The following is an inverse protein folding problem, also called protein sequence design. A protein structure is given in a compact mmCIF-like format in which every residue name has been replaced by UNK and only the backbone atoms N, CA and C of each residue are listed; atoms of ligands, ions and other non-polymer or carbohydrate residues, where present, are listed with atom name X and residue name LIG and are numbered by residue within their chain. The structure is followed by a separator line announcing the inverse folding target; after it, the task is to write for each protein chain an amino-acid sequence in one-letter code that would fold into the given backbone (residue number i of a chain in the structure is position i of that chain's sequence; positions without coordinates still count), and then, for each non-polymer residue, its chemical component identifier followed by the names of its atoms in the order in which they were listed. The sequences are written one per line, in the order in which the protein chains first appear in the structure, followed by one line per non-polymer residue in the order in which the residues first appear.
data_IF_368277293108
#
_entry.id   IF_368277293108
#
_cell.length_a   1.000
_cell.length_b   1.000
_cell.length_c   1.000
_cell.angle_alpha   90.00
_cell.angle_beta   90.00
_cell.angle_gamma   90.00
#
_symmetry.space_group_name_H-M   'P 1'
#
loop_
_entity.id
_entity.type
_entity.pdbx_description
1 polymer ?
#
# COMPACT_ATOMS: atom_id res chain seq x y z
N UNK A 1 -28.46 5.27 29.80
CA UNK A 1 -29.90 4.54 28.79
C UNK A 1 -28.67 3.30 28.07
N UNK A 2 -28.36 2.38 28.70
CA UNK A 2 -27.80 1.09 27.92
C UNK A 2 -28.71 0.73 26.75
N UNK A 3 -28.06 0.48 25.74
CA UNK A 3 -28.69 -0.37 24.26
C UNK A 3 -28.11 -1.15 24.03
N UNK A 4 -28.27 -2.54 24.30
CA UNK A 4 -27.71 -3.92 24.02
C UNK A 4 -28.15 -4.12 22.58
N UNK A 5 -27.55 -4.38 21.61
CA UNK A 5 -28.04 -5.36 20.42
C UNK A 5 -27.10 -5.86 20.09
N UNK A 6 -27.49 -7.32 20.06
CA UNK A 6 -26.23 -8.68 19.59
C UNK A 6 -26.60 -8.94 18.45
N UNK A 7 -25.68 -9.26 17.61
CA UNK A 7 -25.11 -9.81 16.31
C UNK A 7 -24.99 -11.73 16.74
N UNK A 8 -26.28 -12.37 16.02
CA UNK A 8 -25.92 -13.54 15.83
C UNK A 8 -24.66 -13.86 15.16
N UNK A 9 -23.85 -14.54 15.54
CA UNK A 9 -22.82 -15.71 14.53
C UNK A 9 -23.74 -16.33 14.26
N UNK A 10 -24.08 -17.45 13.08
CA UNK A 10 -24.15 -18.57 12.67
C UNK A 10 -23.05 -18.60 11.79
N UNK A 11 -22.43 -20.00 12.56
CA UNK A 11 -20.97 -20.51 11.69
C UNK A 11 -21.12 -21.80 11.49
N UNK A 12 -20.72 -22.06 10.45
CA UNK A 12 -21.48 -23.68 9.84
C UNK A 12 -20.81 -24.56 10.66
N UNK A 13 -21.08 -25.52 10.79
CA UNK A 13 -21.66 -26.83 11.45
C UNK A 13 -20.43 -27.56 10.77
N UNK A 14 -19.09 -27.41 10.70
CA UNK A 14 -18.25 -28.49 10.11
C UNK A 14 -16.83 -28.24 10.48
N UNK A 15 -16.64 -27.25 11.19
CA UNK A 15 -15.29 -27.19 11.88
C UNK A 15 -15.24 -27.13 13.59
N UNK A 16 -15.87 -27.48 14.32
CA UNK A 16 -15.87 -28.36 16.14
C UNK A 16 -15.38 -29.74 15.12
N UNK A 17 -14.13 -30.11 15.05
CA UNK A 17 -13.60 -31.48 15.48
C UNK A 17 -12.31 -31.11 15.12
N UNK A 18 -10.94 -30.32 14.89
CA UNK A 18 -9.46 -30.43 14.92
C UNK A 18 -9.17 -29.26 15.73
N UNK A 19 -8.45 -29.96 16.97
CA UNK A 19 -7.14 -28.96 17.51
C UNK A 19 -7.70 -27.50 18.43
N UNK A 20 -8.23 -28.21 19.69
CA UNK A 20 -7.88 -26.90 20.77
C UNK A 20 -6.41 -26.87 21.44
N UNK A 21 -6.42 -25.61 21.20
CA UNK A 21 -5.34 -25.07 21.67
C UNK A 21 -4.22 -23.87 21.19
N UNK A 22 -4.66 -23.34 19.99
CA UNK A 22 -4.31 -22.03 19.53
C UNK A 22 -4.60 -21.01 19.69
N UNK A 23 -4.28 -19.95 20.61
CA UNK A 23 -5.47 -18.40 20.30
C UNK A 23 -4.90 -18.36 18.90
N UNK A 24 -5.69 -17.74 18.06
CA UNK A 24 -5.34 -17.61 16.82
C UNK A 24 -4.61 -15.75 16.99
N UNK A 25 -3.92 -15.63 17.13
CA UNK A 25 -2.79 -14.05 17.09
C UNK A 25 -3.18 -13.52 15.70
N UNK A 26 -4.01 -12.45 15.52
CA UNK A 26 -4.10 -12.14 14.59
C UNK A 26 -3.02 -11.15 14.34
N UNK A 27 -1.99 -10.59 14.96
CA UNK A 27 -0.61 -10.56 15.04
C UNK A 27 0.39 -11.53 13.57
N UNK A 28 0.10 -12.68 13.44
CA UNK A 28 1.29 -13.72 12.48
C UNK A 28 1.30 -12.65 11.24
N UNK A 29 0.44 -11.89 10.72
CA UNK A 29 1.02 -11.50 9.70
C UNK A 29 1.89 -10.79 9.53
N UNK A 30 2.67 -9.25 10.62
CA UNK A 30 3.35 -8.96 10.76
C UNK A 30 4.82 -9.68 11.18
N UNK A 31 5.33 -10.55 10.12
CA UNK A 31 6.84 -10.80 10.21
C UNK A 31 7.60 -9.74 11.12
N UNK A 32 8.16 -9.40 12.31
CA UNK A 32 8.54 -8.62 12.66
C UNK A 32 9.75 -8.10 11.83
N UNK A 33 9.75 -7.19 10.82
CA UNK A 33 10.84 -6.60 10.39
C UNK A 33 11.81 -6.03 11.64
N UNK A 34 12.72 -6.49 12.04
CA UNK A 34 14.18 -6.28 12.29
C UNK A 34 14.30 -4.83 12.26
N UNK A 35 13.73 -3.83 11.78
CA UNK A 35 14.38 -2.89 11.61
C UNK A 35 15.29 -2.02 12.64
N UNK A 36 16.41 -2.13 13.04
CA UNK A 36 17.50 -0.89 13.41
C UNK A 36 17.05 0.00 13.71
N UNK A 37 16.83 1.21 14.57
CA UNK A 37 16.11 2.25 14.75
C UNK A 37 16.86 3.23 14.50
N UNK A 38 18.13 3.06 13.73
CA UNK A 38 19.74 3.60 13.74
C UNK A 38 19.45 3.93 12.44
N UNK A 39 18.61 2.88 11.31
CA UNK A 39 18.86 3.65 9.82
C UNK A 39 17.65 3.81 9.53
N UNK A 40 16.58 4.33 10.04
CA UNK A 40 15.41 5.41 9.32
C UNK A 40 15.58 6.76 9.37
N UNK A 41 15.23 7.65 8.51
CA UNK A 41 15.49 8.72 8.54
C UNK A 41 14.26 9.41 9.37
N UNK A 42 14.59 10.61 10.13
CA UNK A 42 13.98 11.31 11.21
C UNK A 42 11.96 11.48 10.19
N UNK A 43 11.91 11.70 9.03
CA UNK A 43 11.37 12.33 8.48
C UNK A 43 11.05 11.45 6.77
N UNK A 44 9.09 11.14 6.53
CA UNK A 44 9.27 10.57 5.26
C UNK A 44 9.79 11.62 3.66
N UNK A 45 9.90 13.13 4.25
CA UNK A 45 10.81 13.72 3.48
C UNK A 45 12.19 13.88 3.21
N UNK A 46 13.12 12.96 4.21
CA UNK A 46 14.31 12.51 3.89
C UNK A 46 14.35 11.29 3.21
N UNK A 47 13.46 10.91 2.47
CA UNK A 47 13.66 9.87 1.39
C UNK A 47 13.74 10.39 -0.16
N UNK A 48 14.48 9.27 -0.36
CA UNK A 48 14.33 9.01 -2.39
C UNK A 48 13.82 7.90 -3.01
N UNK A 49 12.93 8.00 -3.86
CA UNK A 49 12.42 7.06 -4.75
C UNK A 49 12.82 7.27 -6.03
N UNK A 50 12.71 6.29 -7.07
CA UNK A 50 13.15 6.17 -8.32
C UNK A 50 11.84 6.71 -9.20
N UNK A 51 11.79 7.56 -9.96
CA UNK A 51 10.51 7.91 -10.86
C UNK A 51 10.51 6.80 -12.22
N UNK A 52 9.93 6.60 -13.11
CA UNK A 52 9.32 5.15 -14.25
C UNK A 52 10.59 5.38 -15.16
N UNK A 53 11.86 6.55 -14.91
CA UNK A 53 12.91 6.94 -15.78
C UNK A 53 14.08 6.04 -15.46
N UNK A 54 13.80 6.09 -13.83
CA UNK A 54 14.92 5.78 -13.50
C UNK A 54 15.26 6.26 -12.34
N UNK A 55 15.24 7.94 -12.49
CA UNK A 55 15.66 9.04 -12.52
C UNK A 55 15.35 9.16 -10.50
N UNK A 56 15.94 9.89 -9.75
CA UNK A 56 15.76 10.16 -8.29
C UNK A 56 14.83 11.18 -8.03
N UNK A 57 13.93 11.08 -7.28
CA UNK A 57 13.22 11.99 -6.82
C UNK A 57 12.76 12.23 -5.17
N UNK A 58 13.26 13.10 -4.67
CA UNK A 58 13.15 13.54 -3.31
C UNK A 58 12.32 13.51 -2.77
N UNK A 59 11.57 12.97 -1.82
CA UNK A 59 10.43 13.07 -1.24
C UNK A 59 9.75 14.48 -0.58
N UNK A 60 10.54 15.15 -0.04
CA UNK A 60 10.84 16.33 0.15
C UNK A 60 10.20 17.66 -1.13
N UNK A 61 9.99 17.23 -2.29
CA UNK A 61 9.16 17.80 -3.33
C UNK A 61 7.46 17.73 -2.47
N UNK A 62 7.38 16.94 -1.82
CA UNK A 62 5.89 16.36 -1.64
C UNK A 62 5.44 17.62 -0.28
N UNK A 63 6.78 17.98 0.19
CA UNK A 63 6.38 18.71 2.04
C UNK A 63 5.14 19.84 1.88
N UNK A 64 4.77 20.37 2.61
CA UNK A 64 2.86 20.73 2.63
C UNK A 64 1.77 20.28 2.08
N UNK A 65 1.86 18.86 1.43
CA UNK A 65 1.07 18.47 0.90
C UNK A 65 0.11 16.92 1.38
N UNK A 66 -1.04 17.05 1.37
CA UNK A 66 -1.42 15.71 1.83
C UNK A 66 -1.48 14.90 0.94
N UNK A 67 -0.68 13.37 1.68
CA UNK A 67 0.00 12.35 0.99
C UNK A 67 -1.22 11.12 1.09
N UNK A 68 -1.70 10.72 -0.21
CA UNK A 68 -1.89 8.99 -0.18
C UNK A 68 -0.52 8.39 -0.75
N UNK A 69 -0.33 7.64 -0.34
CA UNK A 69 0.66 6.20 -0.39
C UNK A 69 0.25 5.14 -0.62
N UNK A 70 0.18 4.44 -1.65
CA UNK A 70 0.13 2.88 -1.57
C UNK A 70 0.97 2.26 -2.51
N UNK A 71 1.18 1.01 -2.43
CA UNK A 71 1.75 -0.21 -3.45
C UNK A 71 0.43 -0.46 -4.17
N UNK A 72 1.22 -0.46 -5.76
CA UNK A 72 0.24 -0.99 -6.65
C UNK A 72 0.29 -2.12 -7.49
N UNK A 73 -0.02 -2.88 -8.26
CA UNK A 73 -0.24 -3.75 -8.95
C UNK A 73 -1.06 -3.58 -10.31
N UNK A 74 -0.14 -3.58 -11.67
CA UNK A 74 -1.31 -3.36 -12.89
C UNK A 74 -2.38 -4.76 -13.45
N UNK A 75 -2.29 -5.71 -12.86
CA UNK A 75 -2.54 -7.11 -13.46
C UNK A 75 -3.97 -7.63 -12.58
N UNK A 76 -3.92 -6.71 -11.01
CA UNK A 76 -4.56 -7.09 -9.80
C UNK A 76 -5.97 -7.07 -10.51
N UNK A 77 -7.26 -7.61 -9.99
CA UNK A 77 -8.51 -7.64 -10.48
C UNK A 77 -9.44 -6.52 -10.29
N UNK A 78 -8.57 -6.04 -9.06
CA UNK A 78 -8.97 -4.60 -8.54
C UNK A 78 -8.52 -3.43 -9.05
N UNK A 79 -7.61 -3.39 -9.61
CA UNK A 79 -7.32 -2.41 -10.19
C UNK A 79 -7.84 -0.97 -10.69
N UNK A 80 -8.78 -1.80 -11.86
CA UNK A 80 -9.33 -0.97 -12.71
C UNK A 80 -10.40 -0.06 -11.93
N UNK A 81 -10.67 -0.80 -10.50
CA UNK A 81 -11.19 0.14 -9.55
C UNK A 81 -10.78 0.94 -8.40
N UNK A 82 -9.32 0.92 -8.71
CA UNK A 82 -8.49 1.57 -8.00
C UNK A 82 -8.00 2.81 -8.66
N UNK A 83 -7.80 2.65 -9.84
CA UNK A 83 -7.46 3.65 -11.20
C UNK A 83 -8.71 4.86 -11.41
N UNK A 84 -9.87 4.08 -11.40
CA UNK A 84 -10.55 4.98 -11.73
C UNK A 84 -10.81 5.80 -10.18
N UNK A 85 -11.21 5.66 -8.91
CA UNK A 85 -11.12 6.25 -7.67
C UNK A 85 -9.94 7.20 -7.31
N UNK A 86 -8.85 6.64 -7.56
CA UNK A 86 -7.44 7.90 -7.35
C UNK A 86 -7.66 8.96 -8.08
N UNK A 87 -7.61 8.11 -9.92
CA UNK A 87 -8.34 9.71 -10.55
C UNK A 87 -8.98 10.72 -10.21
N UNK A 88 -10.14 10.00 -10.39
CA UNK A 88 -11.44 10.91 -9.37
C UNK A 88 -10.59 11.95 -8.01
N UNK A 89 -10.25 11.08 -6.98
CA UNK A 89 -9.63 11.88 -6.16
C UNK A 89 -8.63 12.54 -6.34
N UNK A 90 -7.77 12.44 -7.35
CA UNK A 90 -6.73 13.35 -7.58
C UNK A 90 -7.70 14.57 -8.32
N UNK A 91 -8.00 14.58 -9.52
CA UNK A 91 -8.77 15.55 -9.94
C UNK A 91 -9.89 16.46 -9.09
N UNK A 92 -10.26 16.11 -8.05
CA UNK A 92 -10.93 16.72 -7.22
C UNK A 92 -10.48 17.71 -6.30
N UNK A 93 -9.28 16.93 -5.78
CA UNK A 93 -8.59 17.70 -4.65
C UNK A 93 -6.39 17.96 -4.89
N UNK A 94 -6.14 17.51 -6.10
CA UNK A 94 -4.90 18.02 -6.18
C UNK A 94 -4.79 19.32 -6.34
N UNK A 95 -5.98 20.25 -7.20
CA UNK A 95 -5.53 21.76 -6.63
C UNK A 95 -5.17 22.02 -5.48
N UNK A 96 -6.03 21.35 -4.44
CA UNK A 96 -5.94 21.70 -2.84
C UNK A 96 -4.50 21.12 -2.23
N UNK A 97 -3.51 20.66 -2.70
CA UNK A 97 -2.79 20.12 -2.03
C UNK A 97 -2.68 18.53 -1.75
N UNK A 98 -3.88 17.87 -2.50
CA UNK A 98 -3.47 16.41 -2.40
C UNK A 98 -2.72 15.52 -3.32
N UNK A 99 -1.70 14.87 -2.93
CA UNK A 99 -1.05 14.36 -3.92
C UNK A 99 -0.86 13.22 -3.48
N UNK A 100 -0.83 11.79 -4.70
CA UNK A 100 -1.09 10.43 -4.68
C UNK A 100 -0.39 10.01 -5.61
N UNK A 101 1.06 8.50 -4.77
CA UNK A 101 1.93 8.33 -4.84
C UNK A 101 1.74 6.90 -4.93
N UNK A 102 1.79 6.39 -6.49
CA UNK A 102 1.47 4.74 -6.40
C UNK A 102 2.86 4.09 -6.82
N UNK A 103 3.36 2.90 -5.71
CA UNK A 103 4.34 2.32 -5.83
C UNK A 103 4.36 0.85 -6.49
N UNK A 104 4.49 0.55 -7.34
CA UNK A 104 4.37 -0.67 -8.37
C UNK A 104 5.47 -2.03 -7.38
N UNK A 105 4.58 -2.77 -7.08
CA UNK A 105 5.36 -4.00 -6.50
C UNK A 105 4.84 -5.86 -7.10
N UNK A 106 5.56 -6.62 -7.45
CA UNK A 106 4.49 -8.14 -7.69
C UNK A 106 4.96 -8.68 -6.35
N UNK A 107 5.33 -8.69 -5.52
CA UNK A 107 5.27 -9.19 -3.93
C UNK A 107 3.85 -8.86 -2.89
N UNK A 108 3.23 -9.35 -4.58
CA UNK A 108 1.29 -9.42 -3.86
C UNK A 108 1.36 -10.68 -4.98
N UNK A 109 1.08 -11.77 -5.10
CA UNK A 109 0.78 -12.98 -6.20
C UNK A 109 1.67 -12.70 -7.41
N UNK A 110 2.14 -12.00 -8.07
CA UNK A 110 2.88 -11.36 -9.15
C UNK A 110 2.00 -10.74 -10.04
N UNK A 111 1.51 -9.60 -9.12
CA UNK A 111 0.83 -9.24 -9.97
C UNK A 111 1.07 -7.50 -11.10
N UNK A 112 2.21 -7.50 -10.84
CA UNK A 112 2.60 -6.12 -11.90
C UNK A 112 3.26 -6.74 -12.86
N UNK A 113 4.44 -5.67 -13.73
CA UNK A 113 4.83 -5.84 -15.00
C UNK A 113 6.16 -5.50 -13.81
N UNK A 114 6.75 -6.97 -15.03
CA UNK A 114 8.69 -7.13 -14.52
C UNK A 114 9.86 -5.64 -14.98
N UNK A 115 9.16 -4.91 -16.31
CA UNK A 115 9.86 -3.82 -16.74
C UNK A 115 8.69 -2.54 -16.89
N UNK A 116 9.41 -1.39 -16.67
CA UNK A 116 8.75 -0.23 -16.07
C UNK A 116 8.48 0.69 -17.87
N UNK A 117 8.60 -0.41 -19.32
CA UNK A 117 7.72 0.24 -19.98
C UNK A 117 6.38 -0.11 -20.52
N UNK A 118 6.43 -1.88 -19.35
CA UNK A 118 4.92 -1.66 -19.66
C UNK A 118 3.67 -0.82 -18.50
N UNK A 119 4.55 -1.18 -17.81
CA UNK A 119 3.68 -0.04 -16.58
C UNK A 119 3.45 1.26 -16.89
N UNK A 120 4.61 1.90 -18.06
CA UNK A 120 3.97 2.97 -18.84
C UNK A 120 3.16 3.55 -19.61
N UNK A 121 2.75 2.16 -20.72
CA UNK A 121 1.94 1.71 -21.56
C UNK A 121 0.35 1.37 -20.44
N UNK A 122 0.32 0.66 -19.27
CA UNK A 122 -0.44 0.48 -19.04
C UNK A 122 -1.19 2.22 -18.22
N UNK A 123 -0.10 3.19 -17.59
CA UNK A 123 -0.36 4.20 -17.31
C UNK A 123 -0.85 5.05 -18.35
N UNK A 124 -0.26 5.12 -19.63
CA UNK A 124 -0.89 5.66 -20.31
C UNK A 124 -2.26 5.43 -20.95
N UNK A 125 -2.78 4.17 -20.87
CA UNK A 125 -4.06 3.15 -21.37
C UNK A 125 -5.14 3.85 -20.40
N UNK A 126 -4.82 3.87 -19.05
CA UNK A 126 -5.12 4.11 -18.47
C UNK A 126 -5.67 5.29 -17.52
N UNK A 127 -5.17 6.75 -18.04
CA UNK A 127 -4.89 8.06 -17.98
C UNK A 127 -4.85 7.91 -16.95
N UNK A 128 -3.60 7.77 -16.22
CA UNK A 128 -3.47 7.63 -14.83
C UNK A 128 -2.74 9.07 -14.67
N UNK A 129 -3.37 9.94 -13.40
CA UNK A 129 -3.43 11.46 -13.17
C UNK A 129 -2.32 11.62 -11.85
N UNK A 130 -2.27 10.49 -11.31
CA UNK A 130 -1.25 10.71 -9.70
C UNK A 130 0.14 10.70 -10.38
N UNK A 131 1.16 10.56 -9.38
CA UNK A 131 2.59 10.36 -9.50
C UNK A 131 2.45 8.45 -9.80
N UNK A 132 3.27 8.06 -10.32
CA UNK A 132 3.48 6.56 -10.41
C UNK A 132 5.39 6.58 -10.24
N UNK A 133 5.76 5.53 -9.58
CA UNK A 133 7.25 5.53 -9.17
C UNK A 133 7.61 4.15 -9.71
N UNK A 134 8.84 3.98 -10.10
CA UNK A 134 9.67 2.81 -10.49
C UNK A 134 8.93 1.13 -9.09
N UNK A 135 9.07 0.27 -9.28
CA UNK A 135 8.69 -0.94 -9.16
C UNK A 135 9.69 -1.17 -7.48
N UNK A 136 9.22 -1.41 -6.40
CA UNK A 136 9.62 -1.44 -5.15
C UNK A 136 9.74 -2.50 -4.35
N UNK A 137 10.24 -3.20 -3.70
CA UNK A 137 10.18 -4.33 -2.40
C UNK A 137 9.38 -3.34 -1.57
N UNK A 138 8.65 -4.22 -1.29
CA UNK A 138 7.80 -3.02 0.08
C UNK A 138 7.50 -4.24 1.13
N UNK A 139 8.18 -5.39 0.74
CA UNK A 139 8.27 -6.54 2.19
C UNK A 139 9.51 -7.53 2.04
N UNK A 140 10.03 -7.93 3.27
CA UNK A 140 11.19 -8.61 2.97
C UNK A 140 12.40 -8.26 3.59
N UNK A 141 13.52 -8.71 3.59
CA UNK A 141 14.85 -8.32 3.59
C UNK A 141 15.05 -6.81 2.91
N UNK A 142 14.62 -6.87 1.40
CA UNK A 142 14.95 -5.70 0.64
C UNK A 142 13.62 -5.31 0.51
N UNK A 143 13.19 -4.84 1.55
CA UNK A 143 12.12 -3.30 1.93
C UNK A 143 13.00 -2.15 1.72
N UNK A 144 12.01 -1.54 0.58
CA UNK A 144 12.68 -0.12 1.03
C UNK A 144 12.38 0.77 1.92
N UNK A 145 13.62 1.31 2.38
CA UNK A 145 13.48 2.60 3.68
C UNK A 145 12.54 2.91 3.67
N UNK A 146 11.79 3.33 2.79
CA UNK A 146 10.57 4.49 2.65
C UNK A 146 9.43 3.75 3.30
N UNK A 147 9.31 2.33 2.76
CA UNK A 147 8.31 1.42 3.15
C UNK A 147 8.74 0.84 4.71
N UNK A 148 9.43 0.69 4.71
CA UNK A 148 10.35 0.62 6.50
C UNK A 148 9.88 1.47 7.43
N UNK A 149 10.01 2.77 6.75
CA UNK A 149 9.29 3.97 7.99
C UNK A 149 7.95 4.23 7.75
N UNK A 150 7.09 3.75 6.47
CA UNK A 150 5.84 4.08 7.11
C UNK A 150 4.91 2.72 7.82
N UNK A 151 5.54 1.58 7.64
CA UNK A 151 5.14 0.44 8.07
C UNK A 151 5.23 0.78 10.02
N UNK A 152 6.82 1.52 10.16
CA UNK A 152 6.72 1.78 11.72
C UNK A 152 6.19 3.12 11.80
N UNK A 153 5.39 4.10 11.11
CA UNK A 153 5.95 5.59 11.87
C UNK A 153 3.79 5.09 11.60
N UNK A 154 3.19 4.45 10.47
CA UNK A 154 1.58 4.43 10.73
C UNK A 154 0.99 3.50 11.16
N UNK A 155 0.52 3.54 12.27
CA UNK A 155 -0.73 2.43 12.87
C UNK A 155 -1.54 1.43 12.02
N UNK A 156 -1.96 2.36 10.97
CA UNK A 156 -2.95 1.85 10.03
C UNK A 156 -2.44 1.90 8.68
N UNK A 157 -1.17 1.13 8.13
CA UNK A 157 -1.71 0.78 7.07
C UNK A 157 -2.31 0.50 6.63
N UNK A 158 -3.49 1.24 6.00
CA UNK A 158 -4.71 0.97 5.08
C UNK A 158 -4.30 0.51 3.96
N UNK A 159 -3.95 -0.52 4.28
CA UNK A 159 -4.17 -2.25 3.02
C UNK A 159 -5.61 -1.92 2.87
N UNK A 160 -5.98 -1.52 1.52
CA UNK A 160 -7.21 -1.36 0.98
C UNK A 160 -7.40 -3.43 0.67
N UNK A 161 -7.33 -3.90 2.23
CA UNK A 161 -7.93 -5.33 1.82
C UNK A 161 -9.69 -5.30 2.44
N UNK A 162 -9.93 -5.19 0.74
CA UNK A 162 -11.41 -5.34 0.14
C UNK A 162 -11.33 -6.77 0.84
N UNK A 163 -12.15 -7.09 1.47
CA UNK A 163 -13.09 -8.49 1.86
C UNK A 163 -13.78 -8.34 0.79
N UNK A 164 -13.45 -9.53 -0.23
CA UNK A 164 -14.58 -10.27 -1.18
C UNK A 164 -15.57 -10.74 -0.56
#
# INVERSE_FOLDING_TARGET
MFFSMFIKFILPISFICYNFGKKFNMFSYFQKIKVSEQELLSSIYDYEVKDLSGSNVSMSKFKNKVLIIFNSASKCGLTKNHVEQFNKLHEKYNARGLEILAFPTSQFLNQEFDNTKDICTFNEKNKIKYNMFSPIEVNGDNTHPLFKYLKKNCDSLILFRLKI
#
